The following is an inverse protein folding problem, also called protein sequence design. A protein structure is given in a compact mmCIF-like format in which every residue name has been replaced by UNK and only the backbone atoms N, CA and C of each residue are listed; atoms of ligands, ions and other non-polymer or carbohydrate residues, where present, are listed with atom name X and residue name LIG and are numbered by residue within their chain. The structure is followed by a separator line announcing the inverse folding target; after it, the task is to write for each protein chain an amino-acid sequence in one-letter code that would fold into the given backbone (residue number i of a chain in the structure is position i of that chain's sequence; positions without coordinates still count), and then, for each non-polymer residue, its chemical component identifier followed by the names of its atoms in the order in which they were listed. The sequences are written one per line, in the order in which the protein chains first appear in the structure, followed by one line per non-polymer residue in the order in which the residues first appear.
data_IF_821477703302
#
_entry.id   IF_821477703302
#
_cell.length_a   1.000
_cell.length_b   1.000
_cell.length_c   1.000
_cell.angle_alpha   90.00
_cell.angle_beta   90.00
_cell.angle_gamma   90.00
#
_symmetry.space_group_name_H-M   'P 1'
#
loop_
_entity.id
_entity.type
_entity.pdbx_description
1 polymer ?
#
# COMPACT_ATOMS: atom_id res chain seq x y z
N UNK A 1 -4.82 44.96 4.51
CA UNK A 1 -2.84 45.05 4.25
C UNK A 1 -2.70 44.33 3.74
N UNK A 2 -2.27 44.10 2.33
CA UNK A 2 -2.11 44.05 1.24
C UNK A 2 -0.68 42.21 1.57
N UNK A 3 -0.62 41.40 1.48
CA UNK A 3 0.42 40.46 1.50
C UNK A 3 1.46 40.80 0.80
N UNK A 4 2.81 41.15 1.41
CA UNK A 4 4.20 41.53 0.71
C UNK A 4 4.72 40.79 -0.46
N UNK A 5 4.22 39.68 -0.89
CA UNK A 5 4.81 38.71 -1.29
C UNK A 5 4.34 38.63 -2.87
N UNK A 6 3.51 39.28 -3.29
CA UNK A 6 3.01 39.29 -4.78
C UNK A 6 4.04 40.20 -5.69
N UNK A 7 5.28 39.42 -5.22
CA UNK A 7 6.86 39.91 -6.24
C UNK A 7 6.21 38.92 -7.89
N UNK A 8 6.28 40.22 -8.85
CA UNK A 8 5.79 39.36 -9.92
C UNK A 8 6.87 38.40 -10.54
N UNK A 9 6.88 37.10 -10.22
CA UNK A 9 7.52 36.32 -10.54
C UNK A 9 6.91 35.62 -11.82
N UNK A 10 7.97 36.45 -13.30
CA UNK A 10 7.99 36.14 -14.23
C UNK A 10 8.12 34.30 -14.88
N UNK A 11 8.22 33.61 -13.87
CA UNK A 11 8.14 31.87 -14.05
C UNK A 11 6.77 31.58 -13.31
N UNK A 12 5.85 30.58 -14.04
CA UNK A 12 5.23 30.44 -13.31
C UNK A 12 4.84 29.19 -12.48
N UNK A 13 6.00 28.64 -13.23
CA UNK A 13 5.90 27.76 -11.69
C UNK A 13 6.30 27.46 -10.76
N UNK A 14 7.32 29.13 -10.40
CA UNK A 14 7.73 29.59 -8.82
C UNK A 14 6.25 29.81 -8.53
N UNK A 15 5.22 30.94 -9.36
CA UNK A 15 4.32 31.56 -8.53
C UNK A 15 3.46 30.01 -7.75
N UNK A 16 3.04 29.37 -8.68
CA UNK A 16 2.72 27.57 -8.08
C UNK A 16 3.42 27.32 -6.91
N UNK A 17 4.85 27.33 -6.76
CA UNK A 17 5.32 26.60 -5.47
C UNK A 17 4.84 27.50 -4.08
N UNK A 18 4.82 28.80 -4.59
CA UNK A 18 4.95 30.03 -3.29
C UNK A 18 3.39 29.69 -2.99
N UNK A 19 2.45 30.12 -4.17
CA UNK A 19 0.84 30.00 -3.79
C UNK A 19 0.89 28.76 -2.41
N UNK A 20 1.15 27.27 -2.97
CA UNK A 20 1.29 26.25 -1.87
C UNK A 20 1.74 26.62 -0.76
N UNK A 21 3.10 27.12 -0.59
CA UNK A 21 3.77 26.98 0.55
C UNK A 21 2.88 28.28 1.59
N UNK A 22 2.29 29.11 0.41
CA UNK A 22 1.28 30.56 1.93
C UNK A 22 0.44 29.45 2.21
N UNK A 23 0.02 28.45 1.51
CA UNK A 23 -1.20 28.11 2.25
C UNK A 23 -1.17 26.99 3.46
N UNK A 24 0.04 26.43 3.10
CA UNK A 24 0.53 25.59 4.81
C UNK A 24 1.20 26.36 5.95
N UNK A 25 2.02 27.65 5.13
CA UNK A 25 1.96 28.74 6.39
C UNK A 25 0.74 28.92 7.41
N UNK A 26 -0.18 29.45 6.17
CA UNK A 26 -1.51 29.71 7.30
C UNK A 26 -1.81 28.91 7.87
N UNK A 27 -2.24 27.70 7.54
CA UNK A 27 -2.32 26.55 8.64
C UNK A 27 -1.76 26.88 9.82
N UNK A 28 -0.45 27.71 10.34
CA UNK A 28 0.22 27.32 11.11
C UNK A 28 0.58 25.70 11.72
N UNK A 29 0.34 24.48 10.99
CA UNK A 29 0.65 23.36 11.60
C UNK A 29 0.91 22.77 10.11
N UNK A 30 2.46 21.80 10.42
CA UNK A 30 2.44 20.51 9.19
C UNK A 30 1.78 19.11 9.63
N UNK A 31 0.73 19.33 8.79
CA UNK A 31 0.17 17.97 8.84
C UNK A 31 0.62 16.74 8.49
N UNK A 32 1.35 16.65 7.71
CA UNK A 32 2.84 15.81 7.22
C UNK A 32 4.00 15.92 7.25
N UNK A 33 4.63 14.82 7.00
CA UNK A 33 6.11 14.90 7.26
C UNK A 33 6.73 15.01 8.58
N UNK A 34 5.69 14.60 9.29
CA UNK A 34 6.33 14.20 10.94
C UNK A 34 7.74 13.13 11.15
N UNK A 35 8.39 14.30 11.87
CA UNK A 35 9.85 13.32 12.17
C UNK A 35 9.55 12.70 13.63
N UNK A 36 9.79 11.31 13.79
CA UNK A 36 9.65 10.34 15.18
C UNK A 36 10.99 10.00 15.34
N UNK A 37 11.63 10.27 16.60
CA UNK A 37 12.98 10.30 17.01
C UNK A 37 13.65 8.73 17.59
N UNK A 38 12.30 7.72 17.95
CA UNK A 38 12.34 6.35 18.31
C UNK A 38 11.15 5.66 18.03
N UNK A 39 11.49 4.90 17.83
CA UNK A 39 10.19 3.73 18.31
C UNK A 39 10.28 2.41 19.00
N UNK A 40 9.17 2.02 19.43
CA UNK A 40 9.73 0.75 20.63
C UNK A 40 7.72 0.04 19.96
N UNK A 41 8.31 -1.30 19.57
CA UNK A 41 6.66 -1.67 19.07
C UNK A 41 5.77 -0.74 17.94
N UNK A 42 4.58 -0.62 18.72
CA UNK A 42 3.68 0.20 18.44
C UNK A 42 4.28 1.62 18.97
N UNK A 43 4.97 1.52 19.48
CA UNK A 43 4.70 3.56 20.11
C UNK A 43 5.69 3.97 19.50
N UNK A 44 6.13 5.19 19.40
CA UNK A 44 6.71 6.01 18.89
C UNK A 44 7.12 7.48 19.22
N UNK A 45 8.41 8.05 19.51
CA UNK A 45 8.61 9.38 20.27
C UNK A 45 8.99 10.18 19.53
N UNK A 46 7.95 11.28 19.92
CA UNK A 46 8.19 13.30 18.87
C UNK A 46 8.58 13.82 20.01
N UNK A 47 9.41 14.78 19.67
CA UNK A 47 9.15 15.96 20.60
C UNK A 47 8.99 15.57 21.67
N UNK A 48 9.61 14.40 22.60
CA UNK A 48 9.95 14.56 23.30
C UNK A 48 8.55 13.62 24.60
N UNK A 49 7.71 13.16 23.59
CA UNK A 49 6.51 12.71 24.24
C UNK A 49 6.08 11.24 23.38
N UNK A 50 5.62 10.56 23.79
CA UNK A 50 4.99 9.02 23.59
C UNK A 50 3.50 9.08 22.74
N UNK A 51 3.87 8.44 21.44
CA UNK A 51 2.39 8.08 21.20
C UNK A 51 1.95 6.64 20.71
N UNK A 52 1.17 6.25 20.35
CA UNK A 52 0.37 5.18 19.93
C UNK A 52 0.58 5.15 18.73
N UNK A 53 1.16 4.31 17.62
CA UNK A 53 0.94 5.02 16.35
C UNK A 53 -0.39 4.24 15.67
N UNK A 54 -1.12 4.98 15.18
CA UNK A 54 -2.42 4.20 14.96
C UNK A 54 -2.74 4.33 13.15
N UNK A 55 -1.23 4.05 12.50
CA UNK A 55 -1.31 4.57 10.84
C UNK A 55 -0.11 3.78 10.45
N UNK A 56 0.56 2.95 10.77
CA UNK A 56 1.12 2.43 10.54
C UNK A 56 1.01 0.83 9.66
N UNK A 57 1.38 0.89 8.29
CA UNK A 57 1.01 -0.89 7.66
C UNK A 57 2.08 -1.45 8.43
N UNK A 58 2.52 -1.65 9.40
CA UNK A 58 2.89 -3.08 9.76
C UNK A 58 1.76 -3.96 10.86
N UNK A 59 1.13 -4.92 9.86
CA UNK A 59 -0.23 -5.23 10.52
C UNK A 59 0.39 -6.41 11.27
N UNK A 60 1.10 -7.03 10.63
CA UNK A 60 1.38 -8.19 11.65
C UNK A 60 2.53 -8.01 12.77
N UNK A 61 2.91 -6.56 13.13
CA UNK A 61 4.04 -6.39 13.96
C UNK A 61 5.56 -6.73 13.82
N UNK A 62 5.90 -7.26 12.57
CA UNK A 62 6.98 -7.80 12.23
C UNK A 62 8.33 -6.74 11.92
N UNK A 63 8.12 -5.56 12.17
CA UNK A 63 9.37 -4.45 11.85
C UNK A 63 10.37 -4.71 13.49
N UNK A 64 9.84 -5.27 14.69
CA UNK A 64 10.72 -4.98 15.50
C UNK A 64 11.02 -6.32 15.68
N UNK A 65 10.33 -7.90 15.48
CA UNK A 65 10.52 -9.37 15.80
C UNK A 65 12.21 -9.34 15.52
N UNK A 66 12.80 -10.15 16.69
CA UNK A 66 13.86 -10.54 17.19
C UNK A 66 14.47 -11.31 15.58
N UNK A 67 13.90 -12.35 15.19
CA UNK A 67 14.47 -12.87 14.05
C UNK A 67 14.28 -12.39 12.50
N UNK A 68 13.54 -11.01 12.52
CA UNK A 68 13.62 -10.27 11.57
C UNK A 68 14.93 -9.06 11.12
N UNK A 69 15.07 -8.67 13.14
CA UNK A 69 16.18 -7.68 13.07
C UNK A 69 17.83 -8.59 13.28
N UNK A 70 17.80 -10.01 13.55
CA UNK A 70 18.88 -10.52 13.72
C UNK A 70 18.91 -11.26 12.10
N UNK A 71 18.41 -11.58 11.37
CA UNK A 71 18.52 -11.66 9.62
C UNK A 71 18.81 -10.23 8.77
N UNK A 72 18.66 -9.21 8.71
CA UNK A 72 18.87 -8.00 8.65
C UNK A 72 20.48 -8.14 9.29
N UNK A 73 20.83 -8.25 10.13
CA UNK A 73 22.02 -7.16 10.97
C UNK A 73 22.73 -8.38 10.33
N UNK A 74 22.92 -10.09 10.25
CA UNK A 74 23.36 -11.13 9.02
C UNK A 74 23.98 -10.85 7.95
N UNK A 75 22.90 -9.96 6.95
CA UNK A 75 23.13 -9.99 5.80
C UNK A 75 23.94 -8.41 5.77
N UNK A 76 23.86 -8.03 6.52
CA UNK A 76 24.78 -6.63 6.32
C UNK A 76 25.91 -6.93 6.21
N UNK A 77 26.68 -7.78 7.67
CA UNK A 77 27.96 -8.99 7.73
C UNK A 77 28.34 -9.75 6.86
N UNK A 78 27.78 -10.46 6.05
CA UNK A 78 28.36 -11.39 5.36
C UNK A 78 28.39 -10.11 3.78
N UNK A 79 26.82 -9.63 3.56
CA UNK A 79 27.36 -9.04 2.09
C UNK A 79 27.51 -7.70 1.97
N UNK A 80 27.37 -6.79 2.96
CA UNK A 80 27.48 -5.36 3.35
C UNK A 80 26.30 -4.58 2.84
N UNK A 81 26.35 -3.02 2.82
CA UNK A 81 25.24 -2.17 3.09
C UNK A 81 24.50 -2.75 1.83
N UNK A 82 25.03 -2.90 0.36
CA UNK A 82 24.46 -2.59 -0.97
C UNK A 82 24.79 -3.76 -1.78
N UNK A 83 24.61 -4.20 -3.05
CA UNK A 83 25.04 -4.38 -4.32
C UNK A 83 25.86 -3.49 -5.48
N UNK A 84 25.33 -2.46 -5.00
CA UNK A 84 26.05 -1.31 -6.05
C UNK A 84 26.16 -1.52 -7.81
N UNK A 85 24.82 -2.37 -7.36
CA UNK A 85 24.45 -2.46 -9.16
C UNK A 85 22.91 -2.81 -9.21
N UNK A 86 22.29 -2.66 -10.39
CA UNK A 86 21.26 -3.22 -11.03
C UNK A 86 21.13 -4.38 -11.67
N UNK A 87 20.00 -5.05 -11.29
CA UNK A 87 19.95 -6.59 -11.34
C UNK A 87 20.51 -7.16 -12.57
N UNK A 88 20.04 -6.65 -13.76
CA UNK A 88 20.81 -6.66 -15.44
C UNK A 88 22.12 -6.80 -15.48
N UNK A 89 22.64 -6.21 -14.71
CA UNK A 89 24.06 -5.98 -14.90
C UNK A 89 24.97 -6.77 -13.78
N UNK A 90 25.50 -5.65 -12.53
CA UNK A 90 26.31 -6.64 -11.68
C UNK A 90 25.68 -6.65 -10.14
N UNK A 91 24.57 -6.00 -9.93
CA UNK A 91 23.86 -6.33 -8.65
C UNK A 91 23.09 -7.49 -8.28
N UNK A 92 23.07 -8.73 -9.50
CA UNK A 92 22.39 -9.54 -8.75
C UNK A 92 22.71 -10.49 -7.61
N UNK A 93 22.47 -11.54 -6.71
CA UNK A 93 22.61 -12.15 -5.63
C UNK A 93 21.77 -13.53 -5.24
N UNK A 94 22.81 -14.66 -4.56
CA UNK A 94 22.22 -15.69 -4.80
C UNK A 94 20.41 -15.53 -3.68
N UNK A 95 21.01 -14.10 -2.59
CA UNK A 95 19.59 -14.30 -1.78
C UNK A 95 18.14 -14.15 -2.60
N UNK A 96 18.99 -12.76 -3.91
CA UNK A 96 17.50 -12.51 -4.20
C UNK A 96 16.53 -13.57 -4.75
N UNK A 97 17.29 -14.28 -5.61
CA UNK A 97 16.98 -15.54 -6.30
C UNK A 97 16.40 -16.13 -5.46
N UNK A 98 16.89 -16.79 -4.07
CA UNK A 98 16.28 -16.94 -2.85
C UNK A 98 14.99 -16.62 -2.72
N UNK A 99 14.58 -15.29 -2.48
CA UNK A 99 13.25 -14.72 -2.09
C UNK A 99 12.39 -14.77 -3.01
N UNK A 100 13.06 -14.38 -4.59
CA UNK A 100 11.96 -14.98 -5.43
C UNK A 100 11.78 -16.50 -5.65
N UNK A 101 12.17 -17.17 -5.15
CA UNK A 101 11.66 -18.71 -5.40
C UNK A 101 10.91 -18.67 -4.33
N UNK A 102 11.32 -18.50 -2.79
CA UNK A 102 10.33 -18.96 -1.77
C UNK A 102 8.82 -17.68 -1.79
N UNK A 103 9.07 -16.58 -2.33
CA UNK A 103 7.55 -15.72 -2.82
C UNK A 103 6.61 -16.35 -3.80
N UNK A 104 7.70 -16.89 -5.00
CA UNK A 104 6.79 -17.63 -6.19
C UNK A 104 6.23 -18.65 -5.55
N UNK A 105 6.54 -19.66 -4.58
CA UNK A 105 5.61 -20.46 -3.82
C UNK A 105 4.88 -20.38 -3.11
N UNK A 106 5.00 -19.31 -2.28
CA UNK A 106 4.24 -19.59 -1.57
C UNK A 106 3.01 -18.51 -2.39
N UNK A 107 3.14 -17.44 -3.21
CA UNK A 107 1.89 -17.26 -3.64
C UNK A 107 1.42 -18.15 -4.67
N UNK A 108 1.49 -19.29 -5.02
CA UNK A 108 1.26 -20.06 -6.04
C UNK A 108 1.97 -20.28 -7.18
N UNK A 109 2.82 -19.09 -7.89
CA UNK A 109 3.00 -18.95 -9.22
C UNK A 109 4.39 -19.72 -9.67
N UNK A 110 4.84 -19.56 -10.78
CA UNK A 110 5.67 -20.23 -11.67
C UNK A 110 7.21 -19.40 -11.41
N UNK A 111 6.68 -18.26 -10.93
CA UNK A 111 8.33 -17.38 -10.77
C UNK A 111 7.78 -15.78 -9.99
N UNK A 112 9.21 -15.07 -9.67
CA UNK A 112 8.90 -13.85 -9.04
C UNK A 112 10.02 -12.84 -9.74
N UNK A 113 9.81 -11.35 -9.38
CA UNK A 113 11.06 -10.59 -9.71
C UNK A 113 10.73 -9.82 -8.14
N UNK A 114 11.75 -9.31 -7.59
CA UNK A 114 12.14 -8.54 -6.69
C UNK A 114 12.43 -6.73 -6.72
N UNK A 115 11.77 -6.09 -6.04
CA UNK A 115 11.97 -4.60 -6.37
C UNK A 115 12.65 -3.72 -5.45
N UNK A 116 13.65 -2.88 -5.85
CA UNK A 116 13.94 -1.91 -4.36
C UNK A 116 12.75 -1.31 -3.62
N UNK A 117 11.49 -0.93 -4.56
CA UNK A 117 10.34 -0.46 -3.46
C UNK A 117 9.40 -1.22 -4.31
N UNK A 118 8.06 -1.21 -3.49
CA UNK A 118 6.68 -1.64 -3.63
C UNK A 118 6.75 -0.98 -5.22
N UNK A 119 6.36 0.40 -5.03
CA UNK A 119 5.88 1.23 -5.92
C UNK A 119 6.30 0.87 -7.26
N UNK A 120 8.03 0.92 -7.40
CA UNK A 120 8.18 0.48 -9.02
C UNK A 120 7.83 -1.15 -9.02
N UNK A 121 7.88 -1.98 -8.10
CA UNK A 121 6.99 -3.06 -8.80
C UNK A 121 5.71 -3.16 -9.33
N UNK A 122 4.55 -2.37 -8.85
CA UNK A 122 2.97 -2.07 -8.72
C UNK A 122 3.70 -1.51 -10.10
N UNK A 123 3.91 -0.44 -10.73
CA UNK A 123 3.99 0.42 -11.58
C UNK A 123 4.59 -0.39 -13.03
N UNK A 124 5.49 -1.57 -12.46
CA UNK A 124 6.03 -2.17 -13.64
C UNK A 124 5.33 -3.21 -13.78
N UNK A 125 4.53 -3.67 -13.01
CA UNK A 125 3.82 -4.50 -13.05
C UNK A 125 2.27 -4.31 -14.56
N UNK A 126 2.68 -3.43 -14.67
CA UNK A 126 1.72 -2.68 -15.83
C UNK A 126 2.88 -2.17 -16.68
N UNK A 127 3.48 -1.04 -16.44
CA UNK A 127 3.92 -0.62 -17.34
C UNK A 127 4.94 -1.64 -18.32
N UNK A 128 5.22 -2.85 -17.90
CA UNK A 128 6.56 -3.85 -17.88
C UNK A 128 5.79 -4.66 -19.38
N UNK A 129 4.10 -4.67 -19.01
CA UNK A 129 3.17 -5.63 -19.93
C UNK A 129 2.31 -4.89 -21.15
N UNK A 130 1.82 -3.64 -20.44
CA UNK A 130 1.03 -2.40 -21.12
C UNK A 130 1.94 -1.96 -22.48
N UNK A 131 1.47 -1.56 -23.70
CA UNK A 131 1.58 -0.92 -24.61
C UNK A 131 1.10 -0.34 -25.46
N UNK A 132 1.83 1.21 -26.09
CA UNK A 132 0.85 2.09 -26.63
C UNK A 132 -0.77 1.55 -26.93
N UNK A 133 -0.65 0.66 -27.84
CA UNK A 133 -2.11 0.33 -28.64
C UNK A 133 -3.08 -0.49 -28.19
N UNK A 134 -2.58 -1.05 -26.63
CA UNK A 134 -3.81 -1.53 -25.61
C UNK A 134 -4.11 -0.79 -24.95
N UNK A 135 -5.12 -1.18 -24.18
CA UNK A 135 -6.52 -0.87 -23.49
C UNK A 135 -6.53 -0.98 -22.49
N UNK A 136 -5.90 -0.13 -21.46
CA UNK A 136 -5.71 -0.55 -19.81
C UNK A 136 -7.56 -0.38 -19.51
N UNK A 137 -8.50 -1.36 -18.73
CA UNK A 137 -9.69 -0.58 -17.28
C UNK A 137 -8.84 -0.58 -15.92
N UNK A 138 -9.23 0.51 -15.68
CA UNK A 138 -8.81 0.69 -14.11
C UNK A 138 -10.12 0.79 -13.20
N UNK A 139 -9.45 0.53 -11.93
CA UNK A 139 -11.01 0.98 -10.96
C UNK A 139 -9.78 2.76 -10.76
N UNK A 140 -11.08 3.56 -10.61
CA UNK A 140 -10.53 5.05 -10.29
C UNK A 140 -9.89 5.36 -9.26
N UNK A 141 -9.91 4.56 -8.09
CA UNK A 141 -9.38 4.44 -6.31
C UNK A 141 -7.86 3.84 -6.71
N UNK A 142 -7.21 3.10 -7.99
CA UNK A 142 -5.86 3.18 -7.93
C UNK A 142 -4.93 3.66 -7.36
N UNK A 143 -4.14 2.60 -6.44
CA UNK A 143 -2.75 3.64 -6.16
C UNK A 143 -1.98 4.02 -6.94
N UNK A 144 -1.03 5.24 -6.30
CA UNK A 144 -0.45 6.80 -7.56
C UNK A 144 0.35 5.77 -8.10
N UNK A 145 0.86 4.04 -7.89
CA UNK A 145 2.09 3.62 -8.27
C UNK A 145 1.46 2.98 -9.81
N UNK A 146 0.42 2.53 -9.46
CA UNK A 146 -0.54 1.43 -10.61
C UNK A 146 -0.36 2.30 -11.44
N UNK A 147 -1.23 3.65 -11.29
CA UNK A 147 -1.50 4.80 -12.69
C UNK A 147 -0.16 5.16 -12.76
N UNK A 148 0.61 5.13 -12.32
CA UNK A 148 2.25 5.75 -12.86
C UNK A 148 2.83 4.98 -13.98
N UNK A 149 2.45 3.18 -13.92
CA UNK A 149 2.42 2.08 -14.83
C UNK A 149 2.15 2.56 -16.17
N UNK A 150 0.58 2.84 -15.67
CA UNK A 150 -0.81 2.87 -16.87
C UNK A 150 0.22 4.72 -17.99
N UNK A 151 0.24 5.62 -17.19
CA UNK A 151 0.77 6.41 -17.54
C UNK A 151 1.78 6.48 -18.31
N UNK A 152 3.13 5.60 -17.95
CA UNK A 152 4.15 5.14 -18.54
C UNK A 152 4.38 3.97 -20.10
N UNK A 153 2.99 3.43 -19.74
CA UNK A 153 2.83 2.35 -21.12
C UNK A 153 2.29 3.47 -22.52
N UNK A 154 1.63 4.19 -21.87
CA UNK A 154 1.31 4.82 -22.67
C UNK A 154 -0.21 4.47 -23.76
N UNK A 155 -0.71 3.86 -23.13
CA UNK A 155 -1.89 2.45 -23.20
C UNK A 155 -3.11 4.10 -23.24
N UNK A 156 -4.10 3.50 -24.04
CA UNK A 156 -5.50 4.14 -23.61
C UNK A 156 -5.92 3.47 -22.28
N UNK A 157 -6.93 4.56 -21.63
CA UNK A 157 -6.68 4.14 -20.02
C UNK A 157 -8.39 4.33 -19.79
N UNK A 158 -9.63 3.78 -19.95
CA UNK A 158 -11.13 3.45 -19.58
C UNK A 158 -10.91 3.72 -17.70
N UNK A 159 -11.79 4.45 -16.68
CA UNK A 159 -11.64 4.34 -15.56
C UNK A 159 -13.02 3.92 -15.71
N UNK A 160 -13.29 2.80 -14.66
CA UNK A 160 -14.34 2.19 -14.17
C UNK A 160 -14.57 2.68 -12.49
N UNK A 161 -15.80 3.15 -12.19
CA UNK A 161 -16.16 3.33 -10.97
C UNK A 161 -16.11 2.56 -9.99
N UNK A 162 -15.21 3.04 -8.64
CA UNK A 162 -14.70 2.23 -7.92
C UNK A 162 -15.47 1.08 -7.42
N UNK A 163 -15.07 -0.45 -7.41
CA UNK A 163 -14.98 -1.32 -6.85
C UNK A 163 -16.18 -2.09 -7.88
N UNK A 164 -16.65 -1.35 -8.82
CA UNK A 164 -17.83 -1.85 -9.92
C UNK A 164 -17.56 -2.99 -10.93
N UNK A 165 -18.18 -3.87 -10.90
CA UNK A 165 -17.57 -5.07 -11.80
C UNK A 165 -19.00 -4.36 -13.22
N UNK A 166 -19.87 -3.87 -12.18
CA UNK A 166 -21.07 -3.53 -13.74
C UNK A 166 -20.66 -2.60 -14.69
N UNK A 167 -20.08 -1.97 -13.96
CA UNK A 167 -19.79 -0.94 -15.14
C UNK A 167 -18.11 -0.93 -15.87
N UNK A 168 -16.94 -1.78 -14.71
CA UNK A 168 -16.00 -2.20 -15.84
C UNK A 168 -16.34 -3.19 -17.23
N UNK A 169 -17.87 -4.10 -16.79
CA UNK A 169 -18.71 -4.88 -18.05
C UNK A 169 -19.43 -4.27 -19.01
N UNK A 170 -20.03 -3.53 -18.66
CA UNK A 170 -20.09 -1.92 -19.64
C UNK A 170 -19.37 -1.22 -20.30
N UNK A 171 -18.17 -0.75 -20.22
CA UNK A 171 -17.06 -0.25 -20.71
C UNK A 171 -16.11 -1.14 -21.20
N UNK A 172 -16.08 -2.04 -20.80
CA UNK A 172 -15.80 -3.17 -22.26
C UNK A 172 -16.30 -3.95 -23.14
N UNK A 173 -17.56 -4.17 -22.87
CA UNK A 173 -18.38 -4.34 -24.17
C UNK A 173 -18.23 -3.39 -25.28
N UNK A 174 -18.20 -2.35 -25.20
CA UNK A 174 -18.49 -1.18 -26.42
C UNK A 174 -16.81 -1.71 -26.96
N UNK A 175 -15.85 -2.10 -26.62
CA UNK A 175 -14.38 -2.08 -27.12
C UNK A 175 -14.07 -2.96 -28.12
N UNK A 176 -13.69 -2.82 -29.16
CA UNK A 176 -13.33 -3.97 -30.25
C UNK A 176 -12.61 -5.37 -29.47
N UNK A 177 -12.98 -6.44 -29.89
CA UNK A 177 -12.55 -7.71 -29.59
C UNK A 177 -10.94 -7.53 -29.52
N UNK A 178 -10.42 -7.13 -30.94
CA UNK A 178 -9.56 -7.32 -31.37
C UNK A 178 -8.20 -6.57 -30.79
N UNK A 179 -8.54 -5.23 -29.78
CA UNK A 179 -7.72 -4.43 -28.93
C UNK A 179 -7.00 -5.61 -27.66
N UNK A 180 -5.93 -5.81 -27.37
CA UNK A 180 -5.76 -5.90 -26.15
C UNK A 180 -5.80 -5.22 -24.92
N UNK A 181 -6.27 -6.03 -24.03
CA UNK A 181 -7.13 -5.76 -22.75
C UNK A 181 -6.56 -5.84 -21.60
N UNK A 182 -6.33 -4.97 -20.48
CA UNK A 182 -5.53 -5.49 -19.36
C UNK A 182 -6.32 -4.98 -18.20
N UNK A 183 -7.03 -5.86 -17.57
CA UNK A 183 -7.63 -5.08 -16.22
C UNK A 183 -7.13 -4.78 -15.24
N UNK A 184 -6.62 -3.51 -13.97
CA UNK A 184 -5.70 -3.51 -12.65
C UNK A 184 -6.60 -3.17 -12.31
N UNK A 185 -6.64 -3.86 -11.07
CA UNK A 185 -7.08 -3.60 -9.71
C UNK A 185 -6.15 -3.94 -8.28
N UNK A 186 -7.00 -3.33 -7.28
CA UNK A 186 -6.01 -3.70 -5.90
C UNK A 186 -6.98 -4.87 -4.99
N UNK A 187 -5.93 -5.83 -4.48
CA UNK A 187 -6.72 -6.49 -3.63
C UNK A 187 -7.57 -6.12 -2.86
N UNK A 188 -6.77 -5.15 -2.07
CA UNK A 188 -7.78 -4.12 -0.90
C UNK A 188 -6.84 -2.90 -1.40
N UNK A 189 -8.22 -2.34 -0.96
CA UNK A 189 -7.60 -0.57 -1.32
C UNK A 189 -7.33 0.17 -0.21
N UNK A 190 -6.59 0.76 -0.24
CA UNK A 190 -5.79 1.36 1.00
C UNK A 190 -5.80 2.41 1.31
N UNK A 191 -7.12 3.36 1.45
CA UNK A 191 -7.87 4.41 1.34
C UNK A 191 -9.22 4.21 2.02
N UNK A 192 -10.05 3.27 1.71
CA UNK A 192 -11.25 2.90 1.82
C UNK A 192 -10.91 1.23 2.70
N UNK A 193 -10.60 0.46 2.79
CA UNK A 193 -9.94 -0.73 3.20
C UNK A 193 -11.31 -1.77 2.83
N UNK A 194 -11.14 -1.41 0.91
CA UNK A 194 -12.45 -2.33 0.80
C UNK A 194 -11.56 -3.47 0.21
N UNK A 195 -12.28 -4.58 -0.17
CA UNK A 195 -11.66 -6.05 -0.95
C UNK A 195 -12.64 -5.38 -1.93
N UNK A 196 -11.42 -5.50 -2.67
CA UNK A 196 -11.97 -6.13 -4.49
C UNK A 196 -13.44 -7.04 -4.59
N UNK A 197 -14.06 -6.33 -5.37
CA UNK A 197 -15.12 -7.68 -5.83
C UNK A 197 -14.73 -8.85 -6.51
N UNK A 198 -13.38 -9.47 -6.62
CA UNK A 198 -12.24 -9.89 -7.01
C UNK A 198 -12.69 -11.07 -8.34
N UNK A 199 -14.01 -11.86 -7.72
CA UNK A 199 -14.20 -13.15 -8.38
C UNK A 199 -15.41 -12.31 -9.22
N UNK A 200 -16.16 -11.11 -9.64
CA UNK A 200 -17.01 -10.68 -10.57
C UNK A 200 -16.07 -9.87 -12.12
N UNK A 201 -14.95 -9.73 -11.17
CA UNK A 201 -13.92 -8.57 -11.95
C UNK A 201 -13.61 -9.99 -13.29
N UNK A 202 -13.15 -10.54 -12.23
CA UNK A 202 -12.40 -11.94 -12.99
C UNK A 202 -12.93 -12.77 -13.82
N UNK A 203 -14.50 -13.09 -13.77
CA UNK A 203 -15.58 -13.57 -14.60
C UNK A 203 -15.98 -12.93 -16.11
N UNK A 204 -15.99 -11.21 -15.58
CA UNK A 204 -16.11 -10.24 -16.99
C UNK A 204 -14.76 -10.43 -17.68
N UNK A 205 -13.18 -10.01 -16.73
CA UNK A 205 -12.21 -10.06 -17.80
C UNK A 205 -11.78 -11.32 -18.85
N UNK A 206 -12.15 -12.54 -18.06
CA UNK A 206 -12.30 -14.10 -18.81
C UNK A 206 -13.10 -14.01 -20.13
N UNK A 207 -14.02 -13.04 -20.10
CA UNK A 207 -15.13 -13.40 -21.05
C UNK A 207 -14.81 -12.77 -22.43
N UNK A 208 -13.73 -11.81 -22.21
CA UNK A 208 -13.32 -10.60 -23.19
C UNK A 208 -11.60 -10.79 -23.30
N UNK A 209 -10.55 -11.67 -23.35
CA UNK A 209 -9.58 -12.60 -22.53
C UNK A 209 -8.70 -11.08 -22.57
N UNK A 210 -8.97 -10.71 -21.09
CA UNK A 210 -8.22 -9.56 -20.90
C UNK A 210 -7.28 -9.71 -19.50
N UNK A 211 -6.31 -9.43 -20.08
CA UNK A 211 -4.96 -9.53 -18.90
C UNK A 211 -5.39 -8.87 -17.81
N UNK A 212 -5.50 -9.92 -16.23
CA UNK A 212 -5.54 -9.36 -14.86
C UNK A 212 -3.86 -8.79 -13.88
N UNK A 213 -3.88 -7.74 -13.67
CA UNK A 213 -2.64 -7.31 -12.60
C UNK A 213 -3.73 -7.11 -11.78
N UNK A 214 -2.99 -7.47 -10.33
CA UNK A 214 -3.56 -7.52 -9.33
C UNK A 214 -2.73 -7.00 -8.03
N UNK A 215 -2.46 -5.87 -7.88
CA UNK A 215 -1.79 -5.01 -6.46
C UNK A 215 -2.37 -5.85 -4.90
N UNK A 216 -1.60 -6.81 -4.62
CA UNK A 216 -1.48 -7.18 -2.90
C UNK A 216 -1.20 -6.38 -2.28
N UNK A 217 -0.99 -5.31 -2.36
CA UNK A 217 0.00 -5.01 -1.13
C UNK A 217 -0.54 -4.69 0.31
N UNK A 218 -1.56 -4.33 0.36
CA UNK A 218 -2.57 -4.18 1.06
C UNK A 218 -3.09 -5.92 2.16
N UNK A 219 -3.36 -6.57 0.83
CA UNK A 219 -4.27 -7.90 1.32
C UNK A 219 -3.12 -9.22 1.80
N UNK A 220 -1.95 -8.84 1.12
CA UNK A 220 -0.79 -9.91 1.34
C UNK A 220 -0.27 -10.24 2.79
N UNK A 221 -0.17 -11.06 3.66
CA UNK A 221 0.04 -11.77 5.26
C UNK A 221 -1.52 -11.44 5.63
N UNK A 222 -2.40 -10.90 5.12
CA UNK A 222 -3.52 -10.54 6.10
C UNK A 222 -4.61 -11.75 5.07
N UNK A 223 -4.76 -11.75 4.32
CA UNK A 223 -5.91 -12.25 3.72
C UNK A 223 -5.92 -13.26 2.86
N UNK A 224 -6.52 -14.56 2.83
CA UNK A 224 -6.39 -16.00 2.01
C UNK A 224 -5.70 -16.57 2.77
N UNK A 225 -5.81 -17.65 2.36
CA UNK A 225 -4.78 -19.21 3.20
C UNK A 225 -3.54 -18.56 3.48
N UNK A 226 -3.14 -18.45 4.73
CA UNK A 226 -1.87 -18.04 5.21
C UNK A 226 -1.35 -16.73 4.48
N UNK A 227 -2.89 -15.47 4.57
CA UNK A 227 -2.13 -14.21 4.24
C UNK A 227 -1.31 -14.68 2.71
N UNK A 228 -2.42 -15.37 1.59
CA UNK A 228 -1.80 -15.06 0.41
C UNK A 228 -2.61 -14.41 -0.22
N UNK A 229 -2.94 -13.58 0.06
CA UNK A 229 -3.74 -12.43 -0.86
C UNK A 229 -5.23 -12.55 -0.72
N UNK A 230 -5.92 -11.43 -1.73
CA UNK A 230 -7.10 -11.56 -2.21
C UNK A 230 -7.66 -12.56 -3.27
N UNK A 231 -6.47 -12.80 -4.10
CA UNK A 231 -7.03 -13.96 -4.63
C UNK A 231 -6.94 -15.85 -4.04
N UNK A 232 -6.40 -15.79 -3.38
CA UNK A 232 -6.59 -17.05 -2.85
C UNK A 232 -7.26 -16.54 -1.59
N UNK A 233 -7.94 -16.12 -0.93
CA UNK A 233 -9.31 -15.37 0.10
C UNK A 233 -10.45 -16.02 -0.96
N UNK A 234 -10.58 -15.87 -2.25
CA UNK A 234 -11.26 -16.14 -3.39
C UNK A 234 -11.58 -18.09 -3.84
N UNK A 235 -10.09 -18.18 -3.63
CA UNK A 235 -9.73 -19.65 -4.34
C UNK A 235 -9.83 -18.83 -6.26
N UNK A 236 -9.24 -18.37 -6.14
CA UNK A 236 -9.00 -17.71 -7.81
C UNK A 236 -7.56 -17.23 -7.91
N UNK A 237 -6.58 -17.94 -7.56
CA UNK A 237 -5.16 -17.24 -7.80
C UNK A 237 -4.82 -17.73 -9.11
N UNK A 238 -4.96 -19.04 -9.37
CA UNK A 238 -4.64 -19.33 -11.07
C UNK A 238 -5.03 -18.27 -12.18
N UNK A 239 -6.45 -17.81 -11.87
CA UNK A 239 -6.94 -16.71 -12.79
C UNK A 239 -6.33 -15.52 -12.88
N UNK A 240 -5.31 -15.32 -12.13
CA UNK A 240 -4.66 -13.84 -11.85
C UNK A 240 -3.49 -14.10 -12.92
N UNK A 241 -3.54 -12.84 -14.08
CA UNK A 241 -1.85 -13.16 -14.92
C UNK A 241 -0.79 -13.04 -13.81
N UNK A 242 -1.26 -11.71 -13.04
CA UNK A 242 -0.23 -10.96 -12.94
C UNK A 242 -0.30 -10.41 -11.10
N UNK A 243 0.47 -11.08 -10.08
CA UNK A 243 0.16 -10.13 -9.02
C UNK A 243 1.84 -9.33 -8.61
N UNK A 244 1.16 -8.26 -7.77
CA UNK A 244 2.21 -7.45 -7.51
C UNK A 244 1.88 -6.85 -5.85
N UNK A 245 3.08 -6.88 -5.45
CA UNK A 245 2.67 -6.15 -3.92
C UNK A 245 3.87 -5.73 -3.59
N UNK A 246 4.17 -5.12 -2.06
CA UNK A 246 5.14 -4.05 -1.28
C UNK A 246 5.74 -5.20 -0.03
N UNK A 247 6.62 -4.93 0.28
CA UNK A 247 7.18 -5.54 1.38
C UNK A 247 7.16 -4.59 2.33
N UNK A 248 6.87 -3.45 2.39
CA UNK A 248 6.68 -2.15 3.30
C UNK A 248 5.66 -2.57 4.22
N UNK A 249 4.57 -3.46 4.49
CA UNK A 249 3.53 -3.57 5.06
C UNK A 249 3.77 -4.92 5.83
N UNK A 250 3.02 -6.17 5.75
CA UNK A 250 3.25 -6.79 6.57
C UNK A 250 4.60 -7.96 6.31
N UNK A 251 5.42 -7.95 5.32
CA UNK A 251 6.57 -8.16 5.45
C UNK A 251 7.86 -7.24 6.36
N UNK A 252 7.34 -6.15 6.62
CA UNK A 252 8.14 -5.73 7.44
C UNK A 252 9.52 -4.86 7.17
N UNK A 253 9.59 -4.37 5.55
CA UNK A 253 11.41 -4.38 4.94
C UNK A 253 10.52 -3.28 3.71
N UNK A 254 11.97 -3.23 3.29
CA UNK A 254 11.48 -2.14 1.96
C UNK A 254 11.45 -3.22 0.47
N UNK A 255 10.98 -2.61 -0.53
CA UNK A 255 10.82 -3.99 -1.63
C UNK A 255 9.21 -3.76 -2.17
N UNK A 256 9.44 -4.69 -2.87
CA UNK A 256 8.38 -5.15 -3.32
C UNK A 256 8.79 -6.47 -4.52
N UNK A 257 7.92 -6.77 -5.00
CA UNK A 257 7.62 -7.87 -6.06
C UNK A 257 6.52 -8.12 -7.36
N UNK A 258 6.89 -8.85 -8.10
CA UNK A 258 5.70 -9.40 -9.28
C UNK A 258 6.03 -10.70 -9.22
N UNK A 259 4.79 -11.47 -9.07
CA UNK A 259 4.84 -12.98 -9.61
C UNK A 259 3.98 -12.99 -10.66
N UNK A 260 4.24 -14.41 -11.48
CA UNK A 260 3.74 -14.98 -12.30
C UNK A 260 3.99 -15.96 -13.00
N UNK A 261 3.51 -16.15 -14.41
CA UNK A 261 4.17 -17.89 -15.09
C UNK A 261 5.90 -16.80 -15.28
N UNK A 262 6.69 -17.80 -15.38
CA UNK A 262 8.09 -17.74 -15.72
C UNK A 262 8.25 -17.11 -17.10
N UNK A 263 7.82 -17.07 -17.99
CA UNK A 263 7.45 -16.28 -19.63
C UNK A 263 7.27 -14.94 -19.32
N UNK A 264 6.07 -14.40 -18.62
CA UNK A 264 6.02 -13.08 -18.16
C UNK A 264 6.90 -12.82 -17.54
N UNK A 265 7.59 -13.61 -16.23
CA UNK A 265 8.40 -12.84 -15.29
C UNK A 265 10.23 -12.96 -16.06
N UNK A 266 10.34 -13.56 -17.51
CA UNK A 266 11.70 -13.17 -18.11
C UNK A 266 11.01 -12.36 -19.09
N UNK A 267 10.53 -11.78 -19.40
CA UNK A 267 9.39 -10.80 -20.30
C UNK A 267 9.68 -9.60 -19.85
N UNK A 268 9.27 -9.15 -18.55
CA UNK A 268 9.14 -8.05 -17.38
C UNK A 268 10.82 -7.98 -17.50
N UNK A 269 11.49 -9.07 -16.98
CA UNK A 269 13.00 -8.63 -16.82
C UNK A 269 13.92 -8.27 -18.31
N UNK A 270 13.06 -7.98 -18.95
CA UNK A 270 14.05 -8.08 -20.48
C UNK A 270 13.60 -6.48 -20.65
N UNK A 271 11.90 -6.04 -20.30
CA UNK A 271 11.16 -5.21 -20.51
C UNK A 271 11.13 -3.79 -20.12
N UNK A 272 10.85 -4.10 -18.78
CA UNK A 272 10.60 -3.40 -17.52
C UNK A 272 11.93 -2.40 -17.21
N UNK A 273 11.77 -0.80 -17.66
CA UNK A 273 12.84 -0.11 -17.20
C UNK A 273 12.80 0.13 -15.47
N UNK A 274 12.12 -0.22 -14.52
CA UNK A 274 12.04 -0.14 -13.28
C UNK A 274 13.08 -1.25 -12.35
N UNK A 275 13.18 -2.21 -13.62
CA UNK A 275 14.09 -3.42 -13.19
C UNK A 275 15.52 -3.33 -14.14
N UNK A 276 15.56 -2.75 -14.89
CA UNK A 276 16.71 -2.35 -15.66
C UNK A 276 17.68 -1.26 -15.12
N UNK A 277 16.63 -0.02 -14.87
CA UNK A 277 17.67 1.11 -14.72
C UNK A 277 17.90 0.92 -13.27
N UNK A 278 17.14 0.37 -12.20
CA UNK A 278 17.00 0.60 -10.86
C UNK A 278 18.18 -0.30 -10.38
N UNK A 279 18.56 0.17 -9.01
CA UNK A 279 19.91 -0.56 -8.19
C UNK A 279 19.00 -2.13 -7.57
N UNK A 280 19.88 -2.95 -7.03
CA UNK A 280 19.21 -3.93 -6.68
C UNK A 280 18.28 -3.98 -4.88
N UNK A 281 17.65 -4.45 -4.70
CA UNK A 281 17.25 -4.70 -3.33
C UNK A 281 18.14 -4.99 -2.50
N UNK A 282 18.62 -4.44 -0.91
CA UNK A 282 19.85 -4.38 -0.15
C UNK A 282 19.86 -5.92 0.26
N UNK A 283 21.22 -6.23 1.01
CA UNK A 283 20.74 -7.23 1.19
C UNK A 283 20.14 -7.37 2.47
N UNK A 284 20.24 -6.21 3.79
CA UNK A 284 19.55 -6.61 4.97
C UNK A 284 17.85 -6.25 4.48
N UNK A 285 17.98 -5.23 3.54
CA UNK A 285 16.12 -5.50 3.16
C UNK A 285 15.80 -7.08 2.60
N UNK A 286 16.13 -7.65 1.77
CA UNK A 286 15.94 -9.32 1.47
C UNK A 286 15.88 -9.92 2.54
N UNK A 287 17.09 -9.61 3.41
CA UNK A 287 16.81 -10.92 4.41
C UNK A 287 15.87 -10.62 5.72
N UNK A 288 15.38 -9.25 5.74
CA UNK A 288 14.72 -8.89 6.51
C UNK A 288 13.28 -9.56 6.09
N UNK A 289 12.38 -9.13 4.68
CA UNK A 289 11.96 -9.76 3.93
C UNK A 289 11.27 -11.44 3.92
N UNK A 290 12.30 -12.04 3.97
CA UNK A 290 12.39 -13.72 3.96
C UNK A 290 12.53 -14.29 5.43
N UNK A 291 12.78 -13.42 6.08
CA UNK A 291 12.38 -14.15 7.47
C UNK A 291 10.95 -13.69 8.14
N UNK A 292 10.24 -12.51 7.54
CA UNK A 292 8.90 -12.42 7.74
C UNK A 292 8.12 -13.02 7.13
N UNK A 293 8.36 -13.49 5.70
CA UNK A 293 7.52 -14.52 4.95
C UNK A 293 7.77 -15.97 5.71
N UNK A 294 8.62 -15.92 6.07
CA UNK A 294 8.75 -17.82 7.02
C UNK A 294 7.75 -17.79 8.24
N UNK A 295 7.83 -16.91 9.16
CA UNK A 295 7.22 -16.05 10.47
C UNK A 295 5.88 -16.28 9.89
N UNK A 296 5.43 -15.61 8.71
CA UNK A 296 3.92 -15.59 8.24
C UNK A 296 3.36 -16.78 7.96
N UNK A 297 4.55 -18.11 7.29
CA UNK A 297 3.95 -19.28 7.00
C UNK A 297 3.86 -20.23 8.17
N UNK A 298 5.17 -19.65 9.04
CA UNK A 298 5.14 -20.64 10.35
C UNK A 298 4.47 -20.61 11.52
N UNK A 299 4.28 -18.91 11.73
CA UNK A 299 3.69 -18.41 12.86
C UNK A 299 2.22 -17.73 12.78
N UNK A 300 1.06 -18.42 12.44
CA UNK A 300 -0.09 -17.79 12.70
C UNK A 300 -0.75 -17.11 13.43
N UNK A 301 -0.18 -16.76 14.88
CA UNK A 301 -0.42 -16.19 15.78
C UNK A 301 -0.49 -14.66 15.60
N UNK A 302 0.49 -14.22 14.82
CA UNK A 302 0.19 -13.06 14.45
C UNK A 302 -0.80 -12.85 13.64
N UNK A 303 -1.76 -13.47 12.48
CA UNK A 303 -2.60 -13.03 11.91
C UNK A 303 -4.36 -13.01 13.01
N UNK A 304 -3.83 -14.33 14.08
CA UNK A 304 -4.82 -14.59 14.89
C UNK A 304 -5.20 -13.40 16.01
N UNK A 305 -3.20 -12.67 16.28
CA UNK A 305 -3.78 -11.96 17.02
C UNK A 305 -4.55 -10.63 16.17
N UNK A 306 -4.16 -10.54 15.23
CA UNK A 306 -4.02 -8.96 14.10
C UNK A 306 -6.07 -9.18 14.41
N UNK A 307 -6.34 -10.19 13.79
CA UNK A 307 -7.98 -10.27 14.13
C UNK A 307 -8.54 -9.92 15.62
N UNK A 308 -7.94 -10.68 16.20
CA UNK A 308 -8.51 -9.70 17.72
C UNK A 308 -8.49 -8.40 17.91
N UNK A 309 -7.32 -7.72 17.63
CA UNK A 309 -7.09 -6.23 17.76
C UNK A 309 -7.88 -5.81 16.99
N UNK A 310 -8.29 -6.14 15.58
CA UNK A 310 -9.64 -5.66 14.35
C UNK A 310 -10.64 -5.76 15.16
N UNK A 311 -11.22 -7.27 15.75
CA UNK A 311 -12.15 -7.10 15.70
C UNK A 311 -13.01 -6.01 16.97
N UNK A 312 -11.68 -5.93 17.89
CA UNK A 312 -12.08 -4.99 19.47
C UNK A 312 -12.14 -3.59 18.72
N UNK A 313 -11.00 -3.28 17.31
CA UNK A 313 -11.02 -2.23 17.21
C UNK A 313 -12.50 -1.29 16.63
N UNK A 314 -12.89 -2.52 15.84
CA UNK A 314 -14.55 -2.23 15.48
C UNK A 314 -15.34 -1.93 15.98
N UNK A 315 -15.51 -3.03 16.97
CA UNK A 315 -16.48 -2.64 18.14
C UNK A 315 -16.35 -1.37 18.79
N UNK A 316 -15.70 -0.51 19.50
CA UNK A 316 -15.22 0.80 19.44
C UNK A 316 -15.66 1.87 18.61
N UNK A 317 -15.31 1.62 17.30
CA UNK A 317 -15.38 2.55 16.34
C UNK A 317 -17.10 2.56 16.34
N UNK A 318 -17.64 1.54 16.11
CA UNK A 318 -19.04 0.45 15.91
C UNK A 318 -19.51 1.78 17.41
N UNK A 319 -19.38 1.29 18.80
CA UNK A 319 -19.74 1.99 19.95
C UNK A 319 -19.87 3.55 19.67
N UNK A 320 -18.82 4.01 19.38
CA UNK A 320 -18.31 5.41 19.17
C UNK A 320 -19.33 5.76 17.44
N UNK A 321 -20.26 5.44 17.07
CA UNK A 321 -20.97 5.74 15.91
C UNK A 321 -19.78 6.24 14.61
N UNK A 322 -18.59 5.85 14.53
CA UNK A 322 -17.85 6.44 13.51
C UNK A 322 -18.19 5.75 12.03
N UNK A 323 -18.51 6.73 10.83
CA UNK A 323 -18.43 6.39 9.70
C UNK A 323 -17.17 5.81 8.85
N UNK A 324 -17.06 4.55 8.84
CA UNK A 324 -15.44 3.86 8.48
C UNK A 324 -15.74 3.50 7.20
N UNK A 325 -16.42 3.68 6.17
CA UNK A 325 -16.49 3.70 5.09
C UNK A 325 -17.08 1.99 4.64
N UNK A 326 -17.87 1.47 5.21
CA UNK A 326 -17.70 -0.13 5.28
C UNK A 326 -16.55 -0.64 4.71
N UNK A 327 -15.14 -0.24 5.78
CA UNK A 327 -14.42 -1.05 5.87
C UNK A 327 -13.86 -2.10 6.20
N UNK A 328 -13.64 -3.33 5.37
CA UNK A 328 -13.24 -4.89 5.56
C UNK A 328 -12.12 -5.47 6.26
N UNK A 329 -11.03 -4.20 6.38
CA UNK A 329 -9.68 -5.13 6.18
C UNK A 329 -9.09 -4.13 7.75
N UNK A 330 -7.77 -4.52 7.97
CA UNK A 330 -7.06 -3.92 9.03
C UNK A 330 -7.03 -1.91 8.77
N UNK A 331 -7.11 -1.48 7.75
CA UNK A 331 -6.80 -0.12 7.78
C UNK A 331 -8.23 0.75 7.42
N UNK A 332 -8.56 0.86 8.80
CA UNK A 332 -9.89 1.54 8.36
C UNK A 332 -10.00 3.28 8.05
N UNK A 333 -10.79 3.83 7.81
CA UNK A 333 -11.00 5.39 7.46
C UNK A 333 -12.08 5.52 8.93
N UNK A 334 -11.99 6.87 9.35
CA UNK A 334 -12.75 7.55 9.71
C UNK A 334 -13.32 8.73 9.04
N UNK A 335 -14.35 8.58 8.54
CA UNK A 335 -15.09 9.61 7.31
C UNK A 335 -14.99 10.80 8.26
N UNK A 336 -15.03 11.96 8.32
CA UNK A 336 -15.32 13.23 8.61
C UNK A 336 -15.80 14.08 7.72
N UNK A 337 -15.77 14.06 6.60
CA UNK A 337 -16.48 15.02 5.16
C UNK A 337 -16.03 16.03 5.15
N UNK A 338 -15.38 17.14 6.34
CA UNK A 338 -14.69 18.20 6.34
C UNK A 338 -13.64 18.60 6.86
N UNK A 339 -13.01 19.24 6.04
CA UNK A 339 -11.37 19.55 6.48
C UNK A 339 -11.01 19.97 8.03
N UNK A 340 -11.65 21.10 8.12
CA UNK A 340 -11.44 21.80 9.64
C UNK A 340 -11.78 20.14 10.72
N UNK A 341 -12.83 19.43 10.69
CA UNK A 341 -13.34 18.51 11.46
C UNK A 341 -11.98 17.33 11.63
N UNK A 342 -11.53 17.41 10.39
CA UNK A 342 -10.39 16.09 10.43
C UNK A 342 -9.39 16.68 10.97
N UNK A 343 -9.12 17.91 10.94
CA UNK A 343 -8.00 18.82 11.56
C UNK A 343 -8.08 18.98 13.17
N UNK A 344 -9.33 19.17 13.48
CA UNK A 344 -9.56 19.47 15.16
C UNK A 344 -9.38 17.65 15.46
N UNK A 345 -10.27 16.71 14.94
CA UNK A 345 -10.31 15.45 15.38
C UNK A 345 -8.67 14.85 15.77
N UNK A 346 -7.94 15.05 14.23
CA UNK A 346 -6.53 14.48 14.32
C UNK A 346 -5.46 15.29 15.57
N UNK A 347 -6.30 16.59 16.04
CA UNK A 347 -5.66 16.67 16.72
C UNK A 347 -5.61 16.47 18.09
N UNK A 348 -7.35 16.57 18.35
CA UNK A 348 -7.21 15.96 20.30
C UNK A 348 -6.92 14.60 19.91
N UNK A 349 -6.52 13.77 18.69
CA UNK A 349 -6.03 12.04 19.05
C UNK A 349 -4.26 12.68 19.81
N UNK A 350 -3.91 13.75 18.80
CA UNK A 350 -2.71 13.70 19.35
C UNK A 350 -1.90 14.32 20.70
N UNK A 351 -3.08 15.42 20.95
CA UNK A 351 -2.85 15.74 22.49
C UNK A 351 -3.49 14.27 23.22
N UNK A 352 -4.10 13.23 22.92
CA UNK A 352 -4.36 11.99 24.53
C UNK A 352 -2.94 10.75 23.35
N UNK A 353 -2.30 11.64 23.21
CA UNK A 353 -0.78 10.32 22.44
C UNK A 353 -1.42 8.96 21.08
N UNK A 354 -1.84 9.93 21.05
CA UNK A 354 -2.25 9.02 19.06
C UNK A 354 -1.74 9.26 18.42
N UNK A 355 -0.99 9.08 17.59
CA UNK A 355 -0.61 9.60 16.59
C UNK A 355 -1.25 8.87 14.69
N UNK A 356 -1.94 9.69 13.99
CA UNK A 356 -2.38 9.05 12.85
C UNK A 356 -2.27 10.09 11.87
N UNK A 357 -2.73 9.35 10.68
CA UNK A 357 -2.96 10.10 9.41
C UNK A 357 -4.05 10.91 9.03
N UNK A 358 -3.59 12.10 8.34
CA UNK A 358 -5.34 12.58 7.73
C UNK A 358 -5.24 12.37 6.31
N UNK A 359 -6.15 12.32 5.48
CA UNK A 359 -6.10 12.51 4.00
C UNK A 359 -7.40 13.39 3.94
N UNK A 360 -7.27 14.76 2.75
CA UNK A 360 -8.08 15.26 2.33
C UNK A 360 -8.21 15.56 0.91
N UNK A 361 -9.19 16.11 0.45
CA UNK A 361 -9.47 16.42 -0.87
C UNK A 361 -8.66 17.12 -1.49
N UNK A 362 -7.59 16.72 -2.34
CA UNK A 362 -8.25 15.78 -3.93
C UNK A 362 -7.54 14.74 -3.49
N UNK A 363 -6.36 14.28 -1.98
CA UNK A 363 -6.14 12.94 -2.02
C UNK A 363 -7.27 11.70 -1.89
N UNK A 364 -8.45 12.48 -1.48
CA UNK A 364 -9.55 11.48 -1.21
C UNK A 364 -10.73 12.31 -1.81
N UNK A 365 -12.12 11.41 -2.47
CA UNK A 365 -13.15 12.39 -3.10
C UNK A 365 -13.61 13.52 -2.20
N UNK A 366 -14.52 14.43 -2.99
CA UNK A 366 -15.16 15.86 -2.27
C UNK A 366 -15.89 15.03 -1.01
N UNK A 367 -15.90 15.38 0.28
CA UNK A 367 -16.60 15.12 1.59
C UNK A 367 -16.68 13.90 1.77
N UNK A 368 -15.14 13.27 1.54
CA UNK A 368 -14.65 11.96 2.01
C UNK A 368 -13.53 12.52 2.85
N UNK A 369 -13.32 13.74 3.16
CA UNK A 369 -11.87 13.78 4.29
C UNK A 369 -12.19 13.27 5.58
N UNK A 370 -10.72 12.90 5.81
CA UNK A 370 -10.60 11.51 6.74
C UNK A 370 -9.89 11.26 7.32
N UNK A 371 -9.63 10.64 8.90
CA UNK A 371 -8.39 9.69 9.37
C UNK A 371 -8.34 8.81 9.02
N UNK A 372 -6.84 8.04 8.35
CA UNK A 372 -6.36 7.12 8.42
C UNK A 372 -6.18 6.34 9.39
N UNK A 373 -6.76 5.35 9.68
CA UNK A 373 -6.33 4.49 11.00
C UNK A 373 -6.36 2.87 9.84
N UNK A 374 -5.16 2.49 11.31
CA UNK A 374 -4.02 0.92 10.62
C UNK A 374 -4.11 0.43 12.47
N UNK A 375 -4.82 -0.93 12.15
CA UNK A 375 -4.30 -2.03 13.17
C UNK A 375 -3.39 -2.65 13.18
N UNK A 376 -2.30 -3.04 14.16
CA UNK A 376 -1.78 -4.03 13.97
C UNK A 376 -1.68 -5.29 14.90
N UNK A 377 -1.13 -6.46 14.79
CA UNK A 377 -1.08 -7.65 15.64
C UNK A 377 -0.41 -7.21 16.66
N UNK A 378 0.45 -6.20 16.71
CA UNK A 378 1.63 -5.55 17.63
C UNK A 378 0.97 -4.68 18.90
N UNK A 379 -0.38 -4.21 18.85
CA UNK A 379 -0.90 -3.22 19.56
C UNK A 379 -1.62 -3.90 20.95
N UNK A 380 -0.93 -3.54 22.10
CA UNK A 380 -1.69 -4.30 23.27
C UNK A 380 -2.86 -3.72 23.77
N UNK A 381 -3.66 -4.69 24.76
CA UNK A 381 -4.52 -4.16 24.95
C UNK A 381 -4.39 -2.57 25.85
N UNK A 382 -3.45 -2.10 26.44
CA UNK A 382 -3.02 -1.35 26.83
C UNK A 382 -3.38 0.27 25.57
N UNK A 383 -2.67 -0.28 24.80
CA UNK A 383 -2.60 0.57 23.29
C UNK A 383 -4.47 0.52 23.15
N UNK A 384 -5.24 -0.20 23.05
CA UNK A 384 -6.44 -0.16 22.31
C UNK A 384 -7.29 0.94 23.34
N UNK A 385 -7.15 0.20 23.93
CA UNK A 385 -7.57 1.37 25.68
C UNK A 385 -7.15 2.61 25.27
N UNK A 386 -6.45 3.17 25.14
CA UNK A 386 -5.88 4.36 25.05
C UNK A 386 -5.90 5.33 23.71
N UNK A 387 -6.23 3.81 22.31
CA UNK A 387 -7.19 4.82 21.47
C UNK A 387 -8.40 4.64 21.46
N UNK A 388 -8.82 3.69 22.49
CA UNK A 388 -10.79 4.40 22.64
C UNK A 388 -11.08 5.52 23.44
N UNK A 389 -10.28 5.67 24.51
CA UNK A 389 -10.49 7.19 25.13
C UNK A 389 -9.64 8.26 24.25
N UNK A 390 -9.00 8.13 23.51
CA UNK A 390 -8.70 9.05 22.65
C UNK A 390 -9.43 9.42 21.69
N UNK A 391 -10.31 8.69 21.00
CA UNK A 391 -11.44 8.54 19.58
C UNK A 391 -12.53 9.07 20.45
N UNK A 392 -12.96 8.87 21.58
CA UNK A 392 -14.06 9.43 22.48
C UNK A 392 -13.81 10.38 22.92
N UNK A 393 -12.62 11.47 22.75
CA UNK A 393 -12.19 12.59 23.41
C UNK A 393 -12.24 13.14 22.03
N UNK A 394 -11.88 12.65 21.02
CA UNK A 394 -11.52 13.11 19.85
C UNK A 394 -13.01 14.04 19.27
N UNK A 395 -13.88 12.78 19.56
CA UNK A 395 -15.44 12.44 19.04
C UNK A 395 -16.24 14.47 19.80
N UNK A 396 -15.98 14.54 20.77
CA UNK A 396 -16.23 15.20 21.68
C UNK A 396 -15.92 16.74 21.24
N UNK A 397 -14.57 16.95 20.38
CA UNK A 397 -14.54 17.87 20.18
C UNK A 397 -14.97 18.88 18.40
N UNK A 398 -15.49 18.11 17.74
CA UNK A 398 -16.22 17.89 16.82
C UNK A 398 -17.61 18.15 16.31
#
# INVERSE_FOLDING_TARGET
MALPFLSKDKNPILARIRSDESTRLRLKYDIYYHTFEGQTGTRVQREGREYVMLSSNDYLGLNRHPQVLEAGRKALEKWGSSTTGARLANGGRSFHVELEKELAAFLGKEACHVYTAGYLACSSAVEGFAQRNDLIFADKNLHSSLWSGIHLSGARCERFSHNNPEHFSQIITDEPEKIPKILVLEGVYSMEGHVAKLPAFVEVAKNYNAFVVLDEAHSFGILGDKGRGTASHFGISDEIDVLCGSFSKALASTGGFVASTRENIEYLRSHSKQTIFSASLSPSATACARASLKIIQEEPEHQERLEKNLSRYRSILEELEFDTWESETPAIPIVLGDKEKVYFFWKALLEKGVFTVISIAPGVPPNKDLVRTAISAAHTDEDLDQIAEALAYAKSKI
#
